data_IF_574235197096
#
_entry.id   IF_574235197096
#
_cell.length_a   1.000
_cell.length_b   1.000
_cell.length_c   1.000
_cell.angle_alpha   90.00
_cell.angle_beta   90.00
_cell.angle_gamma   90.00
#
_symmetry.space_group_name_H-M   'P 1'
#
loop_
_entity.id
_entity.type
_entity.pdbx_description
1 polymer ?
#
# COMPACT_ATOMS: atom_id res chain seq x y z
N UNK A 1 -20.02 11.19 -2.66
CA UNK A 1 -19.45 9.71 -2.16
C UNK A 1 -18.74 10.00 -0.38
N UNK A 2 -19.74 10.45 0.64
CA UNK A 2 -19.65 10.14 1.77
C UNK A 2 -18.89 8.75 2.27
N UNK A 3 -17.54 9.15 2.52
CA UNK A 3 -17.09 7.51 3.29
C UNK A 3 -17.70 7.29 4.79
N UNK A 4 -18.44 6.57 4.76
CA UNK A 4 -19.48 6.52 6.10
C UNK A 4 -18.31 6.43 7.62
N UNK A 5 -17.02 5.98 7.14
CA UNK A 5 -16.23 5.82 8.46
C UNK A 5 -15.22 7.19 8.27
N UNK A 6 -15.23 8.24 7.26
CA UNK A 6 -14.27 9.18 7.81
C UNK A 6 -14.96 9.94 8.97
N UNK A 7 -14.90 9.46 10.12
CA UNK A 7 -14.64 10.97 11.71
C UNK A 7 -13.53 10.79 11.58
N UNK A 8 -13.01 12.22 11.11
CA UNK A 8 -11.84 12.68 11.11
C UNK A 8 -12.26 13.18 13.26
N UNK A 9 -11.91 12.31 13.94
CA UNK A 9 -11.31 12.47 14.79
C UNK A 9 -9.89 13.29 14.68
N UNK A 10 -9.56 14.03 15.59
CA UNK A 10 -8.40 14.92 15.80
C UNK A 10 -6.76 14.41 15.78
N UNK A 11 -6.67 13.30 15.06
CA UNK A 11 -5.51 12.27 14.86
C UNK A 11 -4.65 12.71 13.57
N UNK A 12 -3.87 13.24 12.97
CA UNK A 12 -2.85 13.16 11.95
C UNK A 12 -3.08 12.26 10.80
N UNK A 13 -3.20 13.54 10.06
CA UNK A 13 -2.81 13.30 8.56
C UNK A 13 -1.76 12.39 8.14
N UNK A 14 -1.46 11.13 8.81
CA UNK A 14 -0.46 10.40 8.40
C UNK A 14 -0.92 9.27 7.99
N UNK A 15 -0.56 8.07 6.97
CA UNK A 15 -0.48 7.19 6.07
C UNK A 15 -1.29 7.18 5.50
N UNK A 16 -1.80 8.15 4.65
CA UNK A 16 -3.33 7.93 4.03
C UNK A 16 -3.16 7.23 2.76
N UNK A 17 -2.01 6.94 1.83
CA UNK A 17 -2.08 6.48 0.32
C UNK A 17 -1.89 7.63 -0.13
N UNK A 18 -3.70 7.57 -1.03
CA UNK A 18 -3.88 8.51 -2.05
C UNK A 18 -3.67 8.40 -3.27
N UNK A 19 -2.62 7.60 -3.64
CA UNK A 19 -2.23 7.49 -5.55
C UNK A 19 -3.58 6.77 -6.15
N UNK A 20 -3.78 7.57 -7.19
CA UNK A 20 -5.11 6.86 -8.06
C UNK A 20 -4.16 6.92 -9.52
N UNK A 21 -4.63 5.36 -9.93
CA UNK A 21 -4.33 5.24 -11.36
C UNK A 21 -5.60 4.97 -12.11
N UNK A 22 -5.58 4.88 -13.36
CA UNK A 22 -6.69 4.57 -14.05
C UNK A 22 -6.50 2.81 -14.39
N UNK A 23 -7.29 2.10 -14.64
CA UNK A 23 -7.74 0.43 -14.64
C UNK A 23 -7.57 0.23 -15.92
N UNK A 24 -8.75 0.48 -16.75
CA UNK A 24 -9.80 0.78 -17.88
C UNK A 24 -10.52 2.28 -17.85
N UNK A 25 -11.52 2.26 -18.80
CA UNK A 25 -12.39 3.36 -19.54
C UNK A 25 -13.58 3.48 -18.35
N UNK A 26 -14.11 2.42 -17.61
CA UNK A 26 -14.55 2.89 -16.67
C UNK A 26 -14.20 2.65 -15.17
N UNK A 27 -13.19 2.31 -14.66
CA UNK A 27 -12.26 1.88 -13.33
C UNK A 27 -11.26 2.33 -13.32
N UNK A 28 -10.90 2.99 -11.69
CA UNK A 28 -9.51 3.71 -11.25
C UNK A 28 -9.44 2.89 -9.93
N UNK A 29 -8.31 3.00 -9.70
CA UNK A 29 -7.48 1.94 -8.82
C UNK A 29 -7.01 3.10 -7.58
N UNK A 30 -7.74 3.17 -6.49
CA UNK A 30 -7.05 4.19 -5.26
C UNK A 30 -6.82 3.49 -4.04
N UNK A 31 -5.30 4.04 -3.86
CA UNK A 31 -4.58 2.85 -2.79
C UNK A 31 -5.01 4.21 -1.26
N UNK A 32 -5.44 3.51 -0.41
CA UNK A 32 -6.07 3.79 0.55
C UNK A 32 -5.04 3.20 2.10
N UNK A 33 -3.75 4.33 3.13
CA UNK A 33 -3.27 3.87 4.19
C UNK A 33 -4.39 3.69 5.23
N UNK A 34 -3.34 3.33 6.35
CA UNK A 34 -3.99 2.53 7.44
C UNK A 34 -4.81 3.68 8.26
N UNK A 35 -4.37 4.96 8.60
CA UNK A 35 -4.62 5.83 8.92
C UNK A 35 -4.26 5.82 10.65
N UNK A 36 -3.30 5.37 10.88
CA UNK A 36 -3.01 4.64 12.45
C UNK A 36 -3.33 4.13 12.53
N UNK A 37 -4.22 3.18 11.76
CA UNK A 37 -5.44 2.46 12.51
C UNK A 37 -5.32 0.99 11.57
N UNK A 38 -4.20 -0.02 11.71
CA UNK A 38 -3.27 -1.28 11.40
C UNK A 38 -4.20 -2.23 11.52
N UNK A 39 -4.66 -2.59 12.80
CA UNK A 39 -5.96 -4.09 12.24
C UNK A 39 -6.94 -3.46 11.46
N UNK A 40 -7.36 -2.54 10.78
CA UNK A 40 -8.57 -2.33 9.84
C UNK A 40 -8.05 -2.79 9.03
N UNK A 41 -6.86 -3.37 8.41
CA UNK A 41 -6.01 -3.01 7.29
C UNK A 41 -6.34 -4.89 6.70
N UNK A 42 -6.58 -5.74 7.85
CA UNK A 42 -7.17 -6.89 7.93
C UNK A 42 -8.41 -7.28 7.62
N UNK A 43 -9.64 -6.07 8.20
CA UNK A 43 -11.03 -5.98 8.03
C UNK A 43 -11.45 -5.64 6.63
N UNK A 44 -12.60 -6.87 6.61
CA UNK A 44 -12.93 -6.74 5.23
C UNK A 44 -13.89 -5.57 4.88
N UNK A 45 -14.73 -5.39 5.92
CA UNK A 45 -15.80 -4.52 6.02
C UNK A 45 -15.13 -2.70 6.22
N UNK A 46 -13.92 -3.04 5.74
CA UNK A 46 -13.47 -1.00 6.39
C UNK A 46 -12.71 -1.13 4.79
N UNK A 47 -12.31 0.39 4.32
CA UNK A 47 -11.55 0.70 3.32
C UNK A 47 -9.99 1.30 3.84
N UNK A 48 -9.89 0.99 5.07
CA UNK A 48 -8.42 1.25 5.76
C UNK A 48 -7.28 0.34 5.36
N UNK A 49 -6.18 0.80 4.74
CA UNK A 49 -5.45 -0.22 4.46
C UNK A 49 -5.70 -1.13 2.82
N UNK A 50 -6.07 -0.23 2.19
CA UNK A 50 -6.79 -1.07 1.01
C UNK A 50 -5.85 -0.57 -0.04
N UNK A 51 -6.00 -1.40 -1.08
CA UNK A 51 -6.45 -0.84 -2.80
C UNK A 51 -8.13 -1.23 -3.01
N UNK A 52 -8.36 0.56 -3.38
CA UNK A 52 -9.81 0.06 -4.24
C UNK A 52 -10.17 0.28 -5.36
N UNK A 53 -10.55 -0.37 -6.09
CA UNK A 53 -11.27 -0.50 -7.83
C UNK A 53 -12.61 0.34 -7.65
N UNK A 54 -12.66 1.55 -8.23
CA UNK A 54 -14.06 2.32 -8.20
C UNK A 54 -14.15 2.80 -9.69
N UNK A 55 -15.90 2.15 -9.82
CA UNK A 55 -16.12 2.43 -10.87
C UNK A 55 -16.96 4.15 -10.98
N UNK A 56 -16.25 4.39 -11.77
CA UNK A 56 -16.55 5.95 -12.11
C UNK A 56 -18.02 6.28 -12.89
N UNK A 57 -18.87 5.20 -13.15
CA UNK A 57 -19.81 5.49 -13.98
C UNK A 57 -21.06 5.11 -12.95
N UNK A 58 -21.29 4.13 -12.40
CA UNK A 58 -21.98 3.35 -11.19
C UNK A 58 -21.71 4.03 -10.02
N UNK A 59 -20.49 4.55 -9.56
CA UNK A 59 -19.94 4.59 -8.38
C UNK A 59 -19.45 3.66 -7.43
N UNK A 60 -19.72 2.30 -8.00
CA UNK A 60 -19.43 1.05 -6.91
C UNK A 60 -17.99 1.42 -6.75
N UNK A 61 -17.79 1.23 -5.01
CA UNK A 61 -16.41 1.20 -4.81
C UNK A 61 -16.27 -0.67 -4.37
N UNK A 62 -15.10 -1.41 -4.89
CA UNK A 62 -14.53 -2.76 -4.21
C UNK A 62 -13.50 -2.74 -4.04
N UNK A 63 -12.53 -3.43 -2.93
CA UNK A 63 -11.99 -3.76 -2.46
C UNK A 63 -11.08 -4.67 -3.26
N UNK A 64 -9.91 -4.21 -4.04
CA UNK A 64 -9.44 -4.58 -4.87
C UNK A 64 -7.85 -5.51 -4.48
N UNK A 65 -7.72 -4.97 -3.39
CA UNK A 65 -6.24 -6.02 -2.29
C UNK A 65 -6.40 -5.19 -1.08
N UNK A 66 -5.80 -6.02 0.09
CA UNK A 66 -5.88 -5.33 1.61
C UNK A 66 -4.43 -5.82 2.28
N UNK A 67 -4.54 -5.90 3.28
CA UNK A 67 -3.28 -5.82 4.12
C UNK A 67 -2.50 -4.09 4.11
N UNK A 68 -2.19 -3.45 3.19
CA UNK A 68 -1.72 -2.20 3.45
C UNK A 68 -1.30 -1.47 4.69
N UNK A 69 -0.25 -0.62 4.58
CA UNK A 69 -0.02 0.24 5.68
C UNK A 69 0.05 1.61 4.95
N UNK A 70 0.49 2.25 4.13
CA UNK A 70 1.03 3.37 3.25
C UNK A 70 1.11 3.47 1.71
N UNK A 71 0.39 2.62 1.07
CA UNK A 71 0.49 2.80 -0.24
C UNK A 71 0.63 4.23 -0.96
N UNK A 72 1.86 4.50 -1.08
CA UNK A 72 1.96 5.78 -2.38
C UNK A 72 2.24 6.03 -3.12
N UNK A 73 2.79 4.93 -4.07
CA UNK A 73 3.19 4.78 -5.51
C UNK A 73 2.06 3.56 -6.16
N UNK A 74 1.59 4.21 -7.08
CA UNK A 74 0.46 2.83 -7.99
C UNK A 74 1.07 3.44 -8.86
N UNK A 75 1.05 2.24 -9.65
CA UNK A 75 1.85 1.92 -11.65
C UNK A 75 1.01 0.64 -12.11
N UNK A 76 0.44 0.95 -13.12
CA UNK A 76 0.02 -0.19 -14.45
C UNK A 76 0.96 -0.28 -15.76
N UNK A 77 1.52 -1.18 -16.03
CA UNK A 77 2.59 -1.12 -17.17
C UNK A 77 1.80 -1.46 -18.27
N UNK A 78 2.28 -1.31 -19.71
CA UNK A 78 1.73 -1.84 -20.60
C UNK A 78 1.46 -2.96 -20.52
N UNK A 79 1.76 -4.36 -20.02
CA UNK A 79 1.58 -5.77 -19.48
C UNK A 79 -0.18 -5.89 -19.29
N UNK A 80 -0.35 -4.62 -18.09
CA UNK A 80 -1.84 -4.63 -17.45
C UNK A 80 -0.75 -5.34 -15.99
N UNK A 81 -0.01 -5.01 -15.89
CA UNK A 81 0.75 -5.66 -14.52
C UNK A 81 0.64 -4.27 -13.28
N UNK A 82 0.24 -4.22 -12.41
CA UNK A 82 -0.09 -3.15 -10.98
C UNK A 82 1.11 -3.47 -10.39
N UNK A 83 1.93 -2.55 -9.86
CA UNK A 83 2.68 -1.88 -9.43
C UNK A 83 2.14 -1.33 -7.79
N UNK A 84 2.73 -1.41 -6.84
CA UNK A 84 2.45 -0.06 -5.78
C UNK A 84 3.90 -0.46 -4.89
N UNK A 85 3.89 0.60 -4.10
CA UNK A 85 4.91 1.10 -3.03
C UNK A 85 4.93 1.60 -1.86
N UNK A 86 4.98 0.94 -0.99
CA UNK A 86 4.24 1.46 0.51
C UNK A 86 5.54 1.45 1.29
N UNK A 87 5.50 2.55 2.36
CA UNK A 87 6.45 2.28 3.05
C UNK A 87 5.88 1.21 4.79
N UNK A 88 6.78 0.53 5.32
CA UNK A 88 6.92 -0.01 6.33
C UNK A 88 6.82 0.70 7.48
N UNK A 89 6.68 -0.24 8.83
CA UNK A 89 6.70 0.63 9.85
C UNK A 89 8.05 1.43 10.93
N UNK A 90 9.41 1.05 10.79
CA UNK A 90 10.40 0.76 10.77
C UNK A 90 11.42 0.41 9.75
N UNK A 91 11.77 0.49 8.50
CA UNK A 91 12.11 -0.09 7.39
C UNK A 91 10.92 -0.81 6.79
N UNK A 92 11.52 -2.19 6.14
CA UNK A 92 10.61 -2.77 5.31
C UNK A 92 9.12 -1.94 4.50
N UNK A 93 10.10 -0.95 3.74
CA UNK A 93 9.12 -0.58 2.61
C UNK A 93 9.32 -1.67 1.57
N UNK A 94 8.51 -1.48 0.59
CA UNK A 94 7.52 -2.59 -0.16
C UNK A 94 7.65 -2.08 -1.71
N UNK A 95 8.01 -3.17 -2.06
CA UNK A 95 7.64 -2.69 -3.95
C UNK A 95 6.57 -4.31 -3.82
N UNK A 96 5.51 -4.07 -3.91
CA UNK A 96 4.07 -4.98 -4.20
C UNK A 96 3.89 -5.17 -5.58
N UNK A 97 3.61 -6.60 -6.53
CA UNK A 97 2.65 -6.60 -7.72
C UNK A 97 1.36 -7.00 -6.92
N UNK A 98 0.33 -6.14 -7.37
CA UNK A 98 -1.10 -6.29 -6.94
C UNK A 98 -1.88 -7.15 -7.98
N UNK A 99 -2.76 -8.08 -6.73
CA UNK A 99 -3.29 -9.02 -7.39
C UNK A 99 -4.69 -9.37 -7.11
N UNK A 100 -5.80 -8.42 -7.94
CA UNK A 100 -7.45 -8.77 -7.16
C UNK A 100 -7.29 -9.56 -6.32
N UNK A 101 -7.94 -9.32 -5.39
CA UNK A 101 -8.28 -10.33 -3.82
C UNK A 101 -6.97 -10.72 -2.78
N UNK A 102 -5.60 -10.31 -3.54
CA UNK A 102 -4.54 -10.62 -2.53
C UNK A 102 -4.86 -9.34 -1.29
N UNK A 103 -4.07 -10.74 -0.27
CA UNK A 103 -3.90 -10.05 0.86
C UNK A 103 -2.52 -9.75 1.31
N UNK A 104 -1.88 -8.64 1.66
CA UNK A 104 -0.04 -8.09 1.67
C UNK A 104 0.33 -7.79 3.19
N UNK A 105 -0.75 -8.40 3.76
CA UNK A 105 -0.41 -8.89 5.70
C UNK A 105 -0.12 -7.83 6.53
N UNK A 106 0.07 -6.64 5.90
CA UNK A 106 -0.23 -5.60 7.39
C UNK A 106 -1.37 -5.85 8.05
N UNK A 107 -1.18 -5.80 9.50
CA UNK A 107 -0.38 -5.69 10.11
C UNK A 107 0.58 -6.95 10.89
N UNK A 108 0.03 -8.04 10.46
CA UNK A 108 0.12 -9.19 10.61
C UNK A 108 1.65 -9.77 10.00
N UNK A 109 2.07 -9.50 8.79
CA UNK A 109 2.95 -9.46 8.14
C UNK A 109 4.07 -8.27 7.77
N UNK A 110 5.19 -8.07 7.71
CA UNK A 110 6.09 -7.16 7.50
C UNK A 110 7.72 -7.10 7.41
N UNK A 111 8.31 -6.76 6.54
CA UNK A 111 9.49 -6.60 6.71
C UNK A 111 10.38 -6.03 7.62
N UNK A 112 9.74 -4.96 8.20
CA UNK A 112 9.97 -4.03 9.38
C UNK A 112 9.93 -4.11 10.62
N UNK A 113 10.28 -3.01 11.18
CA UNK A 113 10.50 -3.45 13.07
C UNK A 113 9.67 -2.72 13.65
N UNK A 114 8.78 -3.24 14.69
CA UNK A 114 8.15 -2.48 15.18
C UNK A 114 7.83 -1.27 16.36
N UNK A 115 7.53 -0.09 15.84
CA UNK A 115 7.42 0.71 16.24
C UNK A 115 6.69 0.95 17.50
N UNK A 116 7.47 0.52 19.07
CA UNK A 116 6.86 1.18 19.90
C UNK A 116 6.47 2.80 20.03
N UNK A 117 4.72 2.48 19.58
CA UNK A 117 4.22 4.36 20.75
C UNK A 117 3.97 3.97 21.35
N UNK A 118 4.82 4.82 22.41
CA UNK A 118 4.58 5.21 23.92
C UNK A 118 3.79 5.84 24.13
N UNK A 119 3.00 6.38 23.47
CA UNK A 119 1.58 6.88 23.70
C UNK A 119 0.56 7.09 23.59
N UNK A 120 -0.31 5.64 22.67
CA UNK A 120 -1.16 5.17 22.34
C UNK A 120 -2.01 4.01 22.83
N UNK A 121 -1.52 3.71 24.15
CA UNK A 121 -1.73 2.61 24.88
C UNK A 121 -1.72 1.43 23.87
N UNK A 122 -2.38 0.28 24.78
CA UNK A 122 -1.89 -1.38 24.58
C UNK A 122 -2.75 -1.84 23.50
N UNK A 123 -3.66 -0.76 22.82
CA UNK A 123 -4.37 -1.13 21.08
C UNK A 123 -3.66 -1.10 20.19
N UNK A 124 -2.31 -1.17 20.54
CA UNK A 124 -1.33 -1.43 19.14
C UNK A 124 -0.68 -2.16 18.99
N UNK A 125 -0.79 -3.20 20.09
CA UNK A 125 0.13 -4.21 20.02
C UNK A 125 0.11 -4.91 18.58
N UNK A 126 1.67 -4.99 17.53
CA UNK A 126 1.47 -5.95 16.20
C UNK A 126 1.82 -7.10 17.09
N UNK A 127 1.74 -7.72 16.55
CA UNK A 127 2.20 -9.58 16.21
C UNK A 127 3.89 -9.24 16.97
N UNK A 128 4.36 -10.01 17.68
CA UNK A 128 5.96 -9.98 17.93
C UNK A 128 6.89 -10.55 17.27
N UNK A 129 6.14 -11.36 15.69
CA UNK A 129 7.32 -11.83 14.86
C UNK A 129 6.83 -11.65 13.86
N UNK A 130 7.32 -10.46 13.17
CA UNK A 130 7.00 -10.27 11.92
C UNK A 130 7.86 -10.19 11.22
N UNK A 131 8.24 -11.15 10.38
CA UNK A 131 9.30 -11.59 9.35
C UNK A 131 9.18 -12.70 8.59
N UNK A 132 8.74 -11.76 7.32
CA UNK A 132 7.81 -12.84 6.14
C UNK A 132 6.51 -13.00 6.38
N UNK A 133 6.46 -13.19 5.02
CA UNK A 133 4.95 -13.33 4.64
C UNK A 133 3.74 -14.54 4.33
N UNK A 134 4.24 -15.69 5.31
CA UNK A 134 3.69 -17.23 5.20
C UNK A 134 2.38 -17.38 4.68
N UNK A 135 1.14 -16.54 5.21
CA UNK A 135 -0.05 -16.69 4.89
C UNK A 135 -0.58 -15.53 3.77
N UNK A 136 0.43 -14.55 3.37
CA UNK A 136 0.23 -13.71 2.75
C UNK A 136 0.42 -13.33 1.60
N UNK A 137 0.57 -12.46 0.77
CA UNK A 137 1.20 -12.45 -1.06
C UNK A 137 2.16 -11.71 -0.17
N UNK A 138 3.72 -12.43 -0.68
CA UNK A 138 4.95 -11.93 -1.09
C UNK A 138 5.18 -10.53 -1.55
N UNK A 139 5.79 -9.26 -1.51
CA UNK A 139 6.55 -8.14 -2.31
C UNK A 139 7.67 -9.08 -2.97
N UNK A 140 7.38 -7.73 -3.55
CA UNK A 140 8.63 -8.32 -5.11
C UNK A 140 9.98 -7.81 -4.58
N UNK A 141 9.31 -6.61 -3.48
CA UNK A 141 11.16 -6.37 -2.91
C UNK A 141 10.66 -5.92 -2.00
N UNK A 142 11.30 -5.97 -0.56
CA UNK A 142 11.39 -5.42 1.03
C UNK A 142 12.65 -4.82 1.37
N UNK A 143 12.24 -3.47 1.29
CA UNK A 143 13.98 -2.48 2.07
C UNK A 143 13.46 -2.68 3.49
N UNK A 144 15.16 -3.52 3.77
CA UNK A 144 14.94 -3.57 5.58
C UNK A 144 15.21 -2.59 5.84
N UNK A 145 16.06 -1.53 5.14
CA UNK A 145 16.29 -0.40 5.98
C UNK A 145 15.50 0.64 5.03
N UNK A 146 14.20 1.51 6.19
CA UNK A 146 13.39 2.13 5.23
C UNK A 146 14.72 3.59 4.15
N UNK A 147 13.81 3.32 3.08
CA UNK A 147 14.22 4.39 1.78
C UNK A 147 13.61 6.08 2.19
N UNK A 148 11.70 5.55 2.75
CA UNK A 148 10.77 6.38 2.68
C UNK A 148 10.42 6.40 1.28
N UNK A 149 10.19 5.15 0.64
CA UNK A 149 9.64 4.88 -0.59
C UNK A 149 8.47 5.69 -0.68
N UNK A 150 8.18 6.55 -2.15
CA UNK A 150 6.90 7.17 -2.73
C UNK A 150 6.63 6.47 -4.18
N UNK A 151 6.58 7.03 -5.02
CA UNK A 151 6.32 6.59 -6.69
C UNK A 151 7.00 5.94 -6.94
N UNK A 152 6.57 4.82 -7.91
CA UNK A 152 6.83 3.79 -8.59
C UNK A 152 6.41 4.01 -9.79
N UNK A 153 7.66 3.41 -10.85
CA UNK A 153 6.83 3.60 -12.48
C UNK A 153 8.14 2.39 -13.26
N UNK A 154 7.58 1.93 -13.97
CA UNK A 154 8.73 1.09 -15.01
C UNK A 154 8.72 1.44 -16.03
N UNK A 155 10.35 1.35 -16.91
CA UNK A 155 10.84 2.17 -17.64
C UNK A 155 10.22 1.37 -18.64
N UNK A 156 9.74 1.66 -19.77
CA UNK A 156 9.09 1.01 -21.27
C UNK A 156 9.27 1.27 -22.43
N UNK A 157 10.59 2.61 -22.45
CA UNK A 157 10.78 3.66 -23.57
C UNK A 157 12.27 2.51 -24.00
N UNK A 158 12.01 2.79 -25.34
CA UNK A 158 13.58 2.46 -25.67
C UNK A 158 14.96 3.53 -25.34
N UNK A 159 14.67 5.08 -25.40
CA UNK A 159 16.00 5.92 -25.29
C UNK A 159 17.05 5.40 -24.54
N UNK A 160 16.44 4.68 -23.29
CA UNK A 160 18.12 4.16 -22.41
C UNK A 160 17.53 2.82 -22.84
N UNK A 161 18.15 1.90 -23.30
CA UNK A 161 18.38 0.53 -23.73
C UNK A 161 18.78 -0.39 -22.26
N UNK A 162 19.42 0.47 -21.57
CA UNK A 162 20.05 -0.29 -20.64
C UNK A 162 18.67 -0.06 -18.96
N UNK A 163 17.85 0.18 -19.41
CA UNK A 163 16.94 0.35 -17.92
C UNK A 163 16.00 0.28 -18.27
N UNK A 164 15.53 -0.75 -19.66
CA UNK A 164 14.40 -0.76 -20.10
C UNK A 164 14.08 -2.14 -19.33
N UNK A 165 12.82 -2.03 -19.22
CA UNK A 165 11.59 -2.83 -17.97
C UNK A 165 12.11 -2.82 -16.63
N UNK A 166 13.19 -1.67 -16.38
CA UNK A 166 13.86 -1.54 -15.26
C UNK A 166 12.76 -0.66 -14.38
N UNK A 167 12.53 -0.81 -12.92
CA UNK A 167 11.67 -0.46 -12.23
C UNK A 167 11.91 0.92 -11.45
N UNK A 168 11.26 1.89 -11.78
CA UNK A 168 12.07 3.41 -10.76
C UNK A 168 11.41 3.74 -9.64
N UNK A 169 11.85 4.01 -8.27
CA UNK A 169 11.51 3.94 -6.96
C UNK A 169 11.59 5.33 -6.83
N UNK A 170 11.23 5.94 -6.45
CA UNK A 170 11.51 7.71 -5.90
C UNK A 170 11.10 7.21 -4.06
N UNK A 171 12.29 8.21 -3.84
CA UNK A 171 13.26 8.16 -2.03
C UNK A 171 12.52 9.03 -1.73
N UNK A 172 12.32 9.35 -0.21
CA UNK A 172 12.27 10.76 0.31
C UNK A 172 13.16 10.57 1.39
N UNK A 173 13.92 9.45 1.56
CA UNK A 173 15.19 8.98 2.72
C UNK A 173 16.42 8.74 1.86
N UNK A 174 17.32 8.53 2.74
CA UNK A 174 19.01 7.81 2.32
C UNK A 174 19.34 6.47 2.92
#
# INVERSE_FOLDING_TARGET
ITLPDCIIQKTSFLKNGGRIIELDNENILLSVGDFLRPLLAQNKERLFGKTLKINVKNKSINIFTSGHRNPQGLYIDKSGTIYASEHGPRGGDEVNILKDGSNYGWPQASYGTQLKFADQGDQWQLPHNIFGHDNFTEPLHAFVGSIGISQIIKYEHAYFENWKNDLFVASMGF
#
